data_IF_177384195612
#
_entry.id   IF_177384195612
#
_cell.length_a   1.000
_cell.length_b   1.000
_cell.length_c   1.000
_cell.angle_alpha   90.00
_cell.angle_beta   90.00
_cell.angle_gamma   90.00
#
_symmetry.space_group_name_H-M   'P 1'
#
loop_
_entity.id
_entity.type
_entity.pdbx_description
1 polymer ?
#
# COMPACT_ATOMS: atom_id res chain seq x y z
N UNK A 1 -1.50 11.42 -18.57
CA UNK A 1 -1.68 10.22 -17.22
C UNK A 1 -1.32 10.58 -15.64
N UNK A 2 -2.72 9.83 -15.05
CA UNK A 2 -3.07 10.12 -14.03
C UNK A 2 -2.14 9.15 -13.14
N UNK A 3 -1.71 7.63 -13.50
CA UNK A 3 -1.98 6.45 -13.10
C UNK A 3 -1.21 6.49 -11.85
N UNK A 4 0.28 7.53 -11.65
CA UNK A 4 0.58 7.78 -10.38
C UNK A 4 0.64 9.01 -9.69
N UNK A 5 -0.90 9.55 -9.93
CA UNK A 5 -0.46 10.96 -9.28
C UNK A 5 -1.95 10.57 -7.90
N UNK A 6 -1.08 10.30 -6.67
CA UNK A 6 -2.33 9.58 -5.64
C UNK A 6 -3.34 10.90 -5.50
N UNK A 7 -2.82 12.09 -5.36
CA UNK A 7 -3.97 13.31 -5.15
C UNK A 7 -5.35 13.62 -6.04
N UNK A 8 -4.89 13.18 -7.54
CA UNK A 8 -5.54 13.86 -8.72
C UNK A 8 -6.24 12.22 -8.70
N UNK A 9 -6.19 11.35 -8.23
CA UNK A 9 -6.81 9.86 -8.16
C UNK A 9 -7.62 10.13 -7.45
N UNK A 10 -7.39 10.28 -6.03
CA UNK A 10 -8.36 10.94 -5.27
C UNK A 10 -9.62 11.74 -4.69
N UNK A 11 -8.96 12.97 -6.10
CA UNK A 11 -10.45 14.15 -6.37
C UNK A 11 -11.13 13.34 -7.57
N UNK A 12 -10.83 12.51 -8.37
CA UNK A 12 -11.66 11.81 -9.17
C UNK A 12 -12.53 10.80 -8.92
N UNK A 13 -11.95 9.91 -7.67
CA UNK A 13 -12.87 9.12 -7.64
C UNK A 13 -13.49 9.74 -5.96
N UNK A 14 -13.71 10.33 -5.62
CA UNK A 14 -14.33 11.39 -4.64
C UNK A 14 -15.28 12.29 -5.14
N UNK A 15 -15.29 12.24 -6.87
CA UNK A 15 -15.96 13.23 -7.81
C UNK A 15 -16.89 12.28 -8.51
N UNK A 16 -16.33 11.05 -8.65
CA UNK A 16 -17.03 10.25 -9.35
C UNK A 16 -16.91 10.02 -10.76
N UNK A 17 -15.84 10.58 -10.93
CA UNK A 17 -15.26 10.64 -12.49
C UNK A 17 -14.41 10.01 -13.25
N UNK A 18 -14.29 8.81 -12.63
CA UNK A 18 -13.50 7.70 -12.80
C UNK A 18 -14.34 6.94 -13.45
N UNK A 19 -14.11 6.67 -15.09
CA UNK A 19 -14.88 5.58 -15.55
C UNK A 19 -14.59 3.95 -15.41
N UNK A 20 -15.33 3.23 -15.37
CA UNK A 20 -15.06 1.52 -15.29
C UNK A 20 -13.89 1.47 -15.95
N UNK A 21 -13.75 1.72 -17.25
CA UNK A 21 -12.52 1.08 -18.31
C UNK A 21 -11.59 1.68 -17.33
N UNK A 22 -11.37 2.99 -17.14
CA UNK A 22 -10.59 3.00 -15.97
C UNK A 22 -9.89 2.32 -15.11
N UNK A 23 -10.91 2.03 -14.07
CA UNK A 23 -10.59 0.93 -12.87
C UNK A 23 -10.07 -0.43 -13.51
N UNK A 24 -10.73 -1.00 -14.88
CA UNK A 24 -10.55 -2.17 -14.99
C UNK A 24 -9.24 -2.23 -15.45
N UNK A 25 -8.83 -1.14 -15.61
CA UNK A 25 -7.01 -1.70 -15.98
C UNK A 25 -5.83 -1.23 -14.92
N UNK A 26 -6.46 -0.20 -13.86
CA UNK A 26 -5.97 -0.53 -12.61
C UNK A 26 -6.05 -2.18 -12.10
N UNK A 27 -7.03 -2.68 -12.21
CA UNK A 27 -7.43 -3.93 -11.62
C UNK A 27 -6.24 -5.13 -12.87
N UNK A 28 -6.33 -4.92 -14.00
CA UNK A 28 -5.66 -5.85 -15.19
C UNK A 28 -4.04 -5.39 -14.98
N UNK A 29 -3.35 -4.21 -14.56
CA UNK A 29 -2.16 -3.86 -14.03
C UNK A 29 -1.91 -3.97 -12.64
N UNK A 30 -2.40 -4.49 -11.68
CA UNK A 30 -2.48 -5.28 -10.35
C UNK A 30 -2.39 -6.53 -10.72
N UNK A 31 -3.03 -7.10 -11.44
CA UNK A 31 -2.88 -8.60 -11.67
C UNK A 31 -1.88 -8.88 -12.17
N UNK A 32 -1.42 -8.26 -13.55
CA UNK A 32 -0.28 -8.49 -14.09
C UNK A 32 1.12 -8.25 -13.00
N UNK A 33 1.32 -7.46 -12.15
CA UNK A 33 1.93 -6.92 -11.26
C UNK A 33 1.99 -8.52 -10.25
N UNK A 34 0.44 -8.65 -9.92
CA UNK A 34 0.79 -9.98 -8.73
C UNK A 34 1.13 -11.49 -8.88
N UNK A 35 1.05 -11.34 -10.58
CA UNK A 35 1.18 -12.64 -11.23
C UNK A 35 3.21 -12.57 -11.44
N UNK A 36 3.04 -11.45 -11.75
CA UNK A 36 5.05 -11.43 -11.73
C UNK A 36 5.57 -11.41 -10.72
N UNK A 37 5.46 -11.05 -9.60
CA UNK A 37 6.30 -10.90 -8.03
C UNK A 37 5.47 -12.14 -7.24
N UNK A 38 4.46 -12.87 -7.90
CA UNK A 38 4.35 -14.23 -7.58
C UNK A 38 5.42 -15.67 -8.03
N UNK A 39 5.19 -15.03 -9.25
CA UNK A 39 6.49 -16.20 -10.21
C UNK A 39 8.01 -15.88 -9.64
N UNK A 40 8.41 -14.55 -9.60
CA UNK A 40 9.58 -14.26 -9.39
C UNK A 40 10.47 -15.16 -8.56
N UNK A 41 11.50 -16.18 -8.41
CA UNK A 41 12.36 -16.38 -7.80
C UNK A 41 12.69 -16.12 -6.50
N UNK A 42 12.39 -16.34 -5.44
CA UNK A 42 12.94 -15.74 -4.48
C UNK A 42 14.30 -15.24 -4.06
N UNK A 43 14.64 -13.59 -4.28
CA UNK A 43 15.78 -13.42 -4.64
C UNK A 43 16.88 -13.59 -2.93
N UNK A 44 16.23 -14.20 -1.80
CA UNK A 44 16.83 -13.96 -0.59
C UNK A 44 15.70 -14.76 0.32
N UNK A 45 15.92 -16.49 0.04
CA UNK A 45 14.94 -16.96 1.13
C UNK A 45 15.66 -16.95 2.30
N UNK A 46 14.83 -16.71 3.48
CA UNK A 46 14.90 -16.98 5.08
C UNK A 46 15.76 -17.90 5.08
N UNK A 47 16.86 -17.86 6.32
CA UNK A 47 17.42 -18.85 6.93
C UNK A 47 16.87 -20.23 6.96
N UNK A 48 15.55 -19.92 7.44
CA UNK A 48 14.37 -21.06 8.84
C UNK A 48 13.00 -20.72 7.95
N UNK A 49 12.58 -21.56 8.06
CA UNK A 49 11.02 -21.85 7.48
C UNK A 49 10.37 -21.40 8.80
N UNK A 50 10.29 -20.80 9.82
CA UNK A 50 9.57 -20.30 11.11
C UNK A 50 9.41 -18.59 10.95
N UNK A 51 10.47 -17.79 10.19
CA UNK A 51 10.68 -16.82 9.59
C UNK A 51 9.97 -16.58 8.43
N UNK A 52 9.11 -17.34 7.72
CA UNK A 52 8.10 -17.40 6.32
C UNK A 52 6.83 -17.71 7.06
N UNK A 53 7.14 -18.51 7.59
CA UNK A 53 5.43 -18.50 8.66
C UNK A 53 5.14 -17.60 9.23
N UNK A 54 6.11 -17.09 10.20
CA UNK A 54 5.85 -15.69 11.18
C UNK A 54 5.00 -14.84 9.95
N UNK A 55 6.34 -14.12 9.04
CA UNK A 55 5.82 -13.69 8.05
C UNK A 55 4.44 -13.86 6.90
N UNK A 56 4.17 -14.57 6.70
CA UNK A 56 2.66 -15.00 6.19
C UNK A 56 1.73 -14.57 7.23
N UNK A 57 2.04 -15.52 8.59
CA UNK A 57 0.23 -15.67 9.19
C UNK A 57 -0.03 -13.87 9.79
N UNK A 58 1.43 -13.05 10.28
CA UNK A 58 1.08 -11.81 10.26
C UNK A 58 0.65 -10.81 9.20
N UNK A 59 1.04 -10.68 7.99
CA UNK A 59 0.38 -10.07 6.67
C UNK A 59 -0.87 -10.73 6.46
N UNK A 60 -1.47 -11.83 7.34
CA UNK A 60 -2.40 -12.56 6.74
C UNK A 60 -3.66 -11.54 7.86
N UNK A 61 -3.38 -11.52 9.29
CA UNK A 61 -4.52 -10.82 9.73
C UNK A 61 -3.92 -9.31 9.59
N UNK A 62 -2.93 -8.86 9.46
CA UNK A 62 -2.54 -7.43 9.17
C UNK A 62 -3.13 -6.76 8.10
N UNK A 63 -3.26 -7.93 6.80
CA UNK A 63 -4.72 -7.33 5.45
C UNK A 63 -5.91 -7.72 6.04
N UNK A 64 -6.48 -8.52 6.43
CA UNK A 64 -7.77 -8.84 6.91
C UNK A 64 -8.51 -7.69 8.04
N UNK A 65 -7.65 -7.24 8.85
CA UNK A 65 -8.25 -6.54 9.74
C UNK A 65 -8.35 -5.14 9.30
N UNK A 66 -7.23 -4.79 8.16
CA UNK A 66 -6.56 -3.42 7.40
C UNK A 66 -7.68 -3.30 6.27
N UNK A 67 -7.94 -4.12 5.80
CA UNK A 67 -9.14 -4.22 4.96
C UNK A 67 -9.70 -3.98 5.32
N UNK A 68 -10.80 -4.50 6.21
CA UNK A 68 -11.73 -4.60 6.82
C UNK A 68 -11.93 -2.91 7.75
N UNK A 69 -11.17 -2.34 8.13
CA UNK A 69 -10.66 -1.01 8.48
C UNK A 69 -11.24 -0.22 7.41
N UNK A 70 -10.74 -0.48 5.78
CA UNK A 70 -10.97 0.67 5.23
C UNK A 70 -12.27 0.51 4.47
N UNK A 71 -12.76 -0.72 4.40
CA UNK A 71 -14.18 -0.95 4.09
C UNK A 71 -15.51 -0.57 5.23
N UNK A 72 -15.13 -0.55 6.18
CA UNK A 72 -15.73 0.44 7.22
C UNK A 72 -16.13 1.76 7.26
N UNK A 73 -14.06 2.24 6.66
CA UNK A 73 -14.40 3.41 6.53
C UNK A 73 -15.11 3.67 5.75
N UNK A 74 -15.10 3.64 4.47
CA UNK A 74 -16.06 3.61 2.79
C UNK A 74 -17.56 3.64 3.39
N UNK A 75 -17.87 2.24 4.28
CA UNK A 75 -19.46 2.43 4.66
C UNK A 75 -19.92 3.34 5.50
N UNK A 76 -19.36 3.86 6.27
CA UNK A 76 -19.43 5.21 6.95
C UNK A 76 -19.36 6.67 5.92
N UNK A 77 -18.96 6.35 4.97
CA UNK A 77 -18.94 7.19 3.99
C UNK A 77 -19.89 7.62 2.97
N UNK A 78 -19.93 7.61 1.90
CA UNK A 78 -20.90 7.19 0.68
C UNK A 78 -21.62 5.90 0.45
N UNK A 79 -20.70 5.00 0.76
CA UNK A 79 -20.88 3.44 0.73
C UNK A 79 -21.29 3.46 -0.60
N UNK A 80 -20.19 3.27 -1.34
CA UNK A 80 -20.23 3.08 -2.85
C UNK A 80 -18.54 3.03 -3.68
N UNK A 81 -18.81 2.19 -4.52
CA UNK A 81 -17.57 2.06 -5.34
C UNK A 81 -16.26 1.43 -4.81
N UNK A 82 -16.57 0.87 -3.31
CA UNK A 82 -15.81 0.17 -2.69
C UNK A 82 -14.42 -0.51 -3.55
N UNK A 83 -14.82 -1.45 -4.20
CA UNK A 83 -13.45 -2.06 -4.77
C UNK A 83 -13.02 -1.55 -5.92
N UNK A 84 -13.35 -0.39 -6.80
CA UNK A 84 -12.86 0.81 -7.60
C UNK A 84 -11.74 1.06 -7.01
N UNK A 85 -12.47 1.76 -5.90
CA UNK A 85 -11.33 3.00 -4.79
C UNK A 85 -10.18 2.12 -4.87
N UNK A 86 -10.75 0.81 -3.83
CA UNK A 86 -9.59 0.05 -3.29
C UNK A 86 -8.73 -0.44 -3.68
N UNK A 87 -8.66 -1.21 -5.15
CA UNK A 87 -7.50 -1.40 -6.32
C UNK A 87 -7.27 -0.32 -7.08
N UNK A 88 -7.57 0.92 -7.71
CA UNK A 88 -7.10 1.79 -7.76
C UNK A 88 -6.24 2.57 -6.97
N UNK A 89 -6.43 3.17 -5.57
CA UNK A 89 -5.76 3.18 -5.05
C UNK A 89 -4.34 2.23 -4.13
N UNK A 90 -4.94 0.94 -4.01
CA UNK A 90 -3.99 -0.13 -3.78
C UNK A 90 -3.10 0.07 -4.81
N UNK A 91 -3.20 -0.30 -6.18
CA UNK A 91 -1.89 -0.24 -7.31
C UNK A 91 -1.08 1.11 -7.30
N UNK A 92 -2.01 2.17 -6.80
CA UNK A 92 -0.65 3.21 -7.05
C UNK A 92 0.42 3.36 -5.21
N UNK A 93 -0.22 3.20 -3.97
CA UNK A 93 0.19 3.09 -3.41
C UNK A 93 1.06 2.06 -3.34
N UNK A 94 0.72 1.11 -3.43
CA UNK A 94 1.38 -0.64 -3.77
C UNK A 94 2.69 -0.10 -4.59
N UNK A 95 2.94 0.66 -5.84
CA UNK A 95 3.83 0.94 -6.22
C UNK A 95 4.68 1.70 -5.70
N UNK A 96 4.61 2.69 -4.87
CA UNK A 96 4.74 3.86 -4.00
C UNK A 96 5.69 3.00 -2.80
N UNK A 97 5.29 2.28 -2.11
CA UNK A 97 5.31 1.69 -1.07
C UNK A 97 7.13 0.69 -1.41
N UNK A 98 6.05 0.00 -2.23
CA UNK A 98 7.14 -1.15 -3.04
C UNK A 98 8.86 -0.20 -3.18
N UNK A 99 8.70 0.55 -4.21
CA UNK A 99 9.93 1.37 -4.49
C UNK A 99 10.70 1.77 -3.42
N UNK A 100 9.63 2.23 -2.27
CA UNK A 100 10.11 2.42 -0.82
C UNK A 100 11.36 1.51 -0.33
N UNK A 101 10.29 0.47 -0.42
CA UNK A 101 11.16 -0.58 0.68
C UNK A 101 12.34 -1.51 -0.01
N UNK A 102 12.23 -1.26 -1.50
CA UNK A 102 13.35 -1.82 -2.48
C UNK A 102 14.55 -0.96 -2.27
N UNK A 103 13.90 0.32 -1.98
CA UNK A 103 15.05 1.52 -1.71
C UNK A 103 15.66 1.66 -0.80
N UNK A 104 15.24 1.10 0.71
CA UNK A 104 15.47 0.90 1.75
C UNK A 104 16.32 -0.46 2.10
N UNK A 105 15.65 -1.32 1.46
CA UNK A 105 17.00 -2.73 1.14
C UNK A 105 17.90 -2.48 0.64
N UNK A 106 18.02 -2.26 -0.57
CA UNK A 106 18.92 -1.65 -1.61
C UNK A 106 19.85 -0.67 -0.39
N UNK A 107 19.69 0.62 0.08
CA UNK A 107 20.68 0.83 0.62
C UNK A 107 20.99 0.36 2.32
N UNK A 108 20.40 -0.76 2.94
CA UNK A 108 21.37 -1.78 4.09
C UNK A 108 22.15 -2.64 3.07
N UNK A 109 22.16 -3.32 2.24
CA UNK A 109 23.10 -4.20 1.28
C UNK A 109 24.11 -3.29 0.95
N UNK A 110 24.09 -1.99 0.35
CA UNK A 110 25.30 -1.08 0.40
C UNK A 110 26.00 -0.67 1.61
N UNK A 111 25.38 -0.59 2.78
CA UNK A 111 25.65 -0.25 3.62
C UNK A 111 26.96 -1.15 4.51
N UNK A 112 26.14 -2.33 4.08
CA UNK A 112 26.89 -3.83 4.82
C UNK A 112 27.70 -4.36 4.39
N UNK A 113 27.84 -3.57 2.53
CA UNK A 113 28.87 -4.17 1.90
C UNK A 113 30.15 -2.85 1.98
N UNK A 114 30.24 -1.97 2.48
CA UNK A 114 31.46 -0.87 2.79
C UNK A 114 31.63 -0.61 4.27
N UNK A 115 31.35 -1.74 5.06
CA UNK A 115 31.49 -1.52 6.72
C UNK A 115 32.57 -2.00 6.92
N UNK A 116 33.48 -1.97 7.33
CA UNK A 116 34.66 -2.63 7.96
C UNK A 116 34.13 -4.38 8.29
N UNK A 117 34.86 -5.63 8.81
CA UNK A 117 34.10 -6.95 8.97
C UNK A 117 33.97 -6.74 10.19
N UNK A 118 34.60 -6.43 11.58
CA UNK A 118 34.12 -6.49 12.53
C UNK A 118 32.83 -5.68 13.03
N UNK A 119 32.84 -4.44 12.24
CA UNK A 119 31.42 -3.83 12.21
C UNK A 119 30.77 -4.68 11.60
N UNK A 120 30.35 -4.74 10.67
CA UNK A 120 29.51 -6.35 9.66
C UNK A 120 29.22 -7.48 10.69
N UNK A 121 29.95 -7.93 11.54
CA UNK A 121 30.08 -9.14 12.60
C UNK A 121 28.86 -8.66 13.23
N UNK A 122 29.35 -7.51 14.17
CA UNK A 122 28.70 -7.16 15.32
C UNK A 122 27.27 -6.44 14.53
N UNK A 123 27.24 -5.77 13.75
CA UNK A 123 25.80 -5.55 13.44
C UNK A 123 25.02 -6.84 12.57
N UNK A 124 25.60 -7.70 12.17
CA UNK A 124 24.86 -8.73 11.95
C UNK A 124 24.36 -9.98 12.59
N UNK A 125 25.09 -10.06 14.08
CA UNK A 125 24.34 -10.32 15.19
C UNK A 125 23.41 -9.84 16.18
N UNK A 126 23.51 -8.58 15.70
CA UNK A 126 22.79 -7.51 16.31
C UNK A 126 21.09 -7.55 16.02
N UNK A 127 21.36 -7.66 14.40
CA UNK A 127 20.63 -7.11 13.10
C UNK A 127 20.98 -7.97 12.49
N UNK A 128 20.37 -9.66 12.31
CA UNK A 128 20.25 -10.59 11.50
C UNK A 128 19.88 -9.97 9.98
N UNK A 129 20.30 -10.47 8.89
CA UNK A 129 19.51 -10.08 7.51
C UNK A 129 18.44 -10.40 7.65
N UNK A 130 17.88 -11.79 8.52
CA UNK A 130 16.35 -12.47 8.85
C UNK A 130 15.56 -11.80 9.31
N UNK A 131 15.93 -10.89 10.10
CA UNK A 131 14.90 -10.20 10.87
C UNK A 131 14.94 -8.16 9.86
N UNK A 132 16.03 -7.85 9.40
CA UNK A 132 15.69 -6.83 8.66
C UNK A 132 15.12 -7.23 7.66
N UNK A 133 14.85 -8.00 7.09
CA UNK A 133 14.06 -8.96 6.11
C UNK A 133 12.60 -8.63 6.32
N UNK A 134 12.70 -9.45 7.30
CA UNK A 134 11.21 -9.42 7.90
C UNK A 134 10.47 -7.74 8.76
N UNK A 135 10.99 -6.98 9.44
CA UNK A 135 11.12 -6.48 9.48
C UNK A 135 10.98 -5.12 8.74
N UNK A 136 11.95 -4.90 7.55
CA UNK A 136 11.26 -4.18 6.06
C UNK A 136 9.69 -4.24 5.63
N UNK A 137 9.69 -6.08 5.64
CA UNK A 137 8.61 -6.32 4.87
C UNK A 137 7.19 -5.92 6.15
N UNK A 138 7.02 -6.08 7.24
CA UNK A 138 6.10 -5.68 7.74
C UNK A 138 5.75 -4.44 7.95
N UNK A 139 7.01 -3.48 8.03
CA UNK A 139 6.90 -1.94 7.95
C UNK A 139 6.16 -1.48 6.37
N UNK A 140 6.49 -1.48 5.62
CA UNK A 140 5.83 -2.39 4.01
C UNK A 140 4.52 -2.55 4.34
N UNK A 141 3.95 -3.16 4.48
CA UNK A 141 2.33 -3.55 4.08
C UNK A 141 1.55 -2.49 5.69
N UNK A 142 2.30 -2.67 6.51
CA UNK A 142 2.19 -1.58 7.66
C UNK A 142 2.06 0.09 7.12
N UNK A 143 2.36 0.39 6.39
CA UNK A 143 2.51 1.87 5.77
C UNK A 143 1.88 1.46 4.66
N UNK A 144 1.53 0.48 4.03
CA UNK A 144 0.64 0.50 2.89
C UNK A 144 -0.40 0.50 3.41
N UNK A 145 -1.19 0.15 4.35
CA UNK A 145 -2.54 0.19 4.47
C UNK A 145 -2.18 1.16 5.61
N UNK A 146 -1.45 2.02 6.56
CA UNK A 146 -1.72 2.87 6.91
C UNK A 146 -2.20 4.59 5.15
N UNK A 147 -1.74 4.07 4.47
CA UNK A 147 -1.61 4.87 3.41
C UNK A 147 -2.85 5.04 2.72
N UNK A 148 -3.45 3.58 2.39
CA UNK A 148 -4.95 3.60 1.62
C UNK A 148 -5.98 3.56 2.47
N UNK A 149 -5.66 3.68 4.15
CA UNK A 149 -6.70 4.22 5.27
C UNK A 149 -6.81 5.83 5.24
N UNK A 150 -5.66 6.59 4.91
CA UNK A 150 -5.51 7.78 4.71
C UNK A 150 -6.04 8.09 3.50
N UNK A 151 -6.12 7.63 2.43
CA UNK A 151 -6.67 8.03 1.15
C UNK A 151 -8.26 7.65 1.63
N UNK A 152 -8.83 6.49 1.25
CA UNK A 152 -10.25 6.71 1.57
C UNK A 152 -10.49 7.83 3.00
N UNK A 153 -10.34 8.15 4.03
CA UNK A 153 -10.49 9.49 4.79
C UNK A 153 -10.87 10.38 3.90
N UNK A 154 -9.42 10.86 3.00
CA UNK A 154 -9.53 12.15 2.32
C UNK A 154 -10.51 11.76 1.32
N UNK A 155 -10.99 10.90 0.23
CA UNK A 155 -12.15 11.33 -0.35
C UNK A 155 -13.58 11.42 0.50
N UNK A 156 -13.31 10.73 1.72
CA UNK A 156 -14.93 11.32 2.14
C UNK A 156 -14.64 12.86 2.25
N UNK A 157 -13.88 13.50 2.66
CA UNK A 157 -13.84 14.87 3.65
C UNK A 157 -14.05 15.32 2.11
N UNK A 158 -13.24 15.14 0.67
CA UNK A 158 -13.65 15.70 -0.47
C UNK A 158 -15.37 15.65 -0.58
N UNK A 159 -15.54 14.81 -1.15
CA UNK A 159 -17.40 14.20 -1.34
C UNK A 159 -17.81 14.43 -0.08
N UNK A 160 -18.10 14.71 1.15
CA UNK A 160 -18.81 15.23 2.09
C UNK A 160 -19.16 17.07 1.80
N UNK A 161 -17.38 18.03 1.95
CA UNK A 161 -17.66 19.02 1.44
C UNK A 161 -18.15 19.29 0.14
N UNK A 162 -18.45 18.81 -1.10
CA UNK A 162 -18.73 19.07 -2.20
C UNK A 162 -20.27 18.66 -1.91
N UNK A 163 -20.97 18.21 -1.01
CA UNK A 163 -22.31 18.20 -1.09
C UNK A 163 -22.56 19.17 -0.46
N UNK A 164 -22.36 19.57 0.69
CA UNK A 164 -22.31 20.64 1.55
C UNK A 164 -22.10 21.91 0.65
N UNK A 165 -20.83 22.32 -0.39
CA UNK A 165 -21.59 23.42 -1.39
C UNK A 165 -22.48 22.41 -2.04
N UNK A 166 -23.07 22.22 -2.71
CA UNK A 166 -24.46 21.60 -3.56
C UNK A 166 -25.61 21.99 -2.61
N UNK A 167 -25.52 21.49 -1.73
CA UNK A 167 -26.98 22.34 -0.75
C UNK A 167 -26.40 23.43 -0.37
N UNK A 168 -25.61 23.80 -0.26
CA UNK A 168 -25.95 25.79 0.12
C UNK A 168 -26.25 26.69 -1.22
N UNK A 169 -25.81 26.25 -2.29
CA UNK A 169 -26.42 26.75 -3.63
C UNK A 169 -27.75 26.51 -3.76
N UNK A 170 -28.13 25.10 -3.46
CA UNK A 170 -29.71 25.37 -3.75
C UNK A 170 -30.46 25.84 -2.81
N UNK A 171 -30.35 26.96 -1.62
CA UNK A 171 -31.09 26.80 -0.89
C UNK A 171 -30.85 28.79 -1.05
N UNK A 172 -30.14 28.86 -1.77
CA UNK A 172 -29.79 30.65 -2.48
C UNK A 172 -31.01 30.97 -3.48
N UNK A 173 -31.02 30.05 -4.66
CA UNK A 173 -32.47 29.80 -5.47
C UNK A 173 -33.61 29.55 -5.08
#
# INVERSE_FOLDING_TARGET
>A
MIWLRLNRLEKKLAKRELSEHHAYRYLLFYLVLFITVATLPEITPYSTWSWDISRYILKLFITLGATYMVFRTNEKGDNRDFLKRYISLAFVIGIWVLLGVLLVRLLYKIILFVIPLDMFNLINNLISADLFQWLSSMAGIIIFYLLLLRSFKRIQKIAGQRRDEIKSKSRVN
#
